data_IF_482529143574
#
_entry.id   IF_482529143574
#
_cell.length_a   1.000
_cell.length_b   1.000
_cell.length_c   1.000
_cell.angle_alpha   90.00
_cell.angle_beta   90.00
_cell.angle_gamma   90.00
#
_symmetry.space_group_name_H-M   'P 1'
#
loop_
_entity.id
_entity.type
_entity.pdbx_description
1 polymer ?
#
# COMPACT_ATOMS: atom_id res chain seq x y z
N UNK A 1 -22.07 8.57 14.92
CA UNK A 1 -20.39 7.14 14.26
C UNK A 1 -20.01 7.99 13.06
N UNK A 2 -19.24 8.62 13.43
CA UNK A 2 -18.35 9.46 12.32
C UNK A 2 -16.94 8.47 11.19
N UNK A 3 -17.40 8.83 10.14
CA UNK A 3 -16.07 8.05 8.97
C UNK A 3 -15.17 8.64 9.43
N UNK A 4 -13.60 8.13 9.59
CA UNK A 4 -12.43 8.52 8.77
C UNK A 4 -11.93 8.38 7.66
N UNK A 5 -11.57 9.51 7.13
CA UNK A 5 -10.82 9.69 5.72
C UNK A 5 -9.78 9.22 5.91
N UNK A 6 -8.38 8.59 5.44
CA UNK A 6 -7.23 8.98 5.24
C UNK A 6 -6.99 9.12 3.21
N UNK A 7 -5.86 9.16 3.71
CA UNK A 7 -4.27 9.16 2.47
C UNK A 7 -3.45 8.16 3.03
N UNK A 8 -3.63 6.90 1.64
CA UNK A 8 -2.80 6.67 1.27
C UNK A 8 -2.00 6.69 -0.01
N UNK A 9 -0.49 6.75 0.52
CA UNK A 9 0.65 8.01 -0.21
C UNK A 9 0.98 6.71 -1.72
N UNK A 10 1.24 6.95 -2.45
CA UNK A 10 1.91 6.14 -3.70
C UNK A 10 3.52 6.75 -3.52
N UNK A 11 4.00 5.50 -3.87
CA UNK A 11 5.37 5.31 -4.52
C UNK A 11 5.84 5.82 -5.39
N UNK A 12 7.26 6.04 -5.98
CA UNK A 12 7.89 6.20 -6.82
C UNK A 12 8.95 5.28 -6.77
N UNK A 13 9.27 4.79 -7.43
CA UNK A 13 11.15 4.42 -7.87
C UNK A 13 11.70 4.80 -8.75
N UNK A 14 12.12 5.80 -7.96
CA UNK A 14 13.69 6.51 -8.98
C UNK A 14 14.65 5.38 -9.71
N UNK A 15 15.18 4.65 -8.65
CA UNK A 15 15.71 3.64 -9.84
C UNK A 15 15.95 2.67 -9.35
N UNK A 16 16.06 1.35 -10.17
CA UNK A 16 15.87 0.38 -9.61
C UNK A 16 16.75 -0.96 -10.13
N UNK A 17 17.72 -1.92 -9.46
CA UNK A 17 18.55 -2.52 -10.32
C UNK A 17 18.16 -3.94 -9.45
N UNK A 18 17.85 -4.89 -10.44
CA UNK A 18 17.86 -6.37 -10.44
C UNK A 18 19.15 -6.98 -9.97
N UNK A 19 19.61 -7.02 -8.56
CA UNK A 19 20.96 -7.69 -8.08
C UNK A 19 21.24 -8.97 -8.43
N UNK A 20 20.02 -9.86 -8.32
CA UNK A 20 20.21 -11.45 -8.54
C UNK A 20 18.74 -12.24 -8.26
N UNK A 21 18.59 -13.43 -7.97
CA UNK A 21 17.45 -14.04 -7.59
C UNK A 21 17.57 -14.58 -6.35
N UNK A 22 16.85 -14.68 -5.21
CA UNK A 22 16.93 -15.11 -4.14
C UNK A 22 16.60 -16.81 -3.83
N UNK A 23 17.10 -17.68 -3.25
CA UNK A 23 15.82 -19.43 -2.72
C UNK A 23 15.21 -19.21 -2.78
N UNK A 24 14.43 -18.27 -2.09
CA UNK A 24 12.59 -18.07 -1.99
C UNK A 24 11.97 -18.14 -3.44
N UNK A 25 12.75 -17.48 -4.37
CA UNK A 25 12.02 -17.15 -5.67
C UNK A 25 12.03 -15.93 -6.08
N UNK A 26 12.57 -14.53 -5.24
CA UNK A 26 12.53 -13.50 -5.19
C UNK A 26 13.81 -12.70 -6.08
N UNK A 27 13.51 -11.61 -5.87
CA UNK A 27 14.31 -11.21 -6.86
C UNK A 27 15.13 -10.11 -5.66
N UNK A 28 16.55 -9.77 -5.45
CA UNK A 28 17.50 -9.42 -4.67
C UNK A 28 17.44 -7.44 -5.50
N UNK A 29 16.84 -6.61 -5.17
CA UNK A 29 16.98 -5.38 -5.44
C UNK A 29 17.44 -4.60 -4.71
N UNK A 30 18.43 -3.38 -5.52
CA UNK A 30 18.73 -2.18 -5.10
C UNK A 30 18.02 -1.04 -5.19
N UNK A 31 17.02 -0.54 -4.94
CA UNK A 31 16.42 0.71 -5.31
C UNK A 31 16.17 1.47 -4.83
N UNK A 32 16.35 3.13 -5.30
CA UNK A 32 15.62 4.13 -4.64
C UNK A 32 14.11 4.59 -4.87
N UNK A 33 13.31 4.62 -3.70
CA UNK A 33 12.32 4.79 -3.50
C UNK A 33 11.67 5.78 -2.78
N UNK A 34 10.74 6.66 -3.34
CA UNK A 34 10.02 8.20 -3.10
C UNK A 34 8.73 8.42 -2.81
N UNK A 35 8.18 8.82 -1.63
CA UNK A 35 6.73 9.12 -1.71
C UNK A 35 6.42 10.57 -2.56
N UNK A 36 5.47 10.54 -2.66
CA UNK A 36 5.20 11.66 -3.59
C UNK A 36 3.68 12.03 -3.63
N UNK A 37 3.06 13.48 -3.37
CA UNK A 37 1.83 14.01 -2.96
C UNK A 37 0.22 13.43 -3.38
N UNK A 38 0.91 12.65 -4.49
CA UNK A 38 -0.21 11.76 -4.86
C UNK A 38 -0.68 10.50 -4.90
N UNK A 39 -2.10 10.33 -3.65
CA UNK A 39 -2.87 9.42 -2.79
C UNK A 39 -3.84 8.78 -3.36
N UNK A 40 -4.35 7.56 -2.81
CA UNK A 40 -5.76 6.99 -2.72
C UNK A 40 -6.21 7.72 -1.43
N UNK A 41 -7.54 7.73 -1.40
CA UNK A 41 -8.08 8.40 -0.09
C UNK A 41 -9.27 7.31 -0.05
N UNK A 42 -8.93 6.59 1.64
CA UNK A 42 -9.62 5.90 1.86
C UNK A 42 -10.93 6.38 3.16
N UNK A 43 -11.88 5.89 2.73
CA UNK A 43 -12.96 6.66 3.89
C UNK A 43 -13.35 5.05 4.64
N UNK A 44 -13.24 4.84 5.81
CA UNK A 44 -13.88 3.83 6.61
C UNK A 44 -14.55 4.62 7.46
N UNK A 45 -15.78 3.69 6.86
CA UNK A 45 -17.49 3.71 7.58
C UNK A 45 -17.32 2.42 8.71
N UNK A 46 -17.91 2.55 9.75
CA UNK A 46 -17.97 1.85 10.86
C UNK A 46 -18.82 0.75 10.07
N UNK A 47 -18.19 -0.91 10.43
CA UNK A 47 -19.23 -1.94 10.08
C UNK A 47 -19.94 -2.47 10.70
N UNK A 48 -20.82 -3.54 10.72
CA UNK A 48 -21.60 -4.24 11.75
C UNK A 48 -20.60 -5.13 12.64
N UNK A 49 -20.93 -4.62 13.79
CA UNK A 49 -20.20 -4.88 15.28
C UNK A 49 -20.42 -6.66 15.64
N UNK A 50 -20.86 -7.32 14.59
CA UNK A 50 -21.83 -9.04 14.65
C UNK A 50 -20.75 -9.38 13.42
N UNK A 51 -20.02 -9.49 12.70
CA UNK A 51 -19.11 -9.57 11.98
C UNK A 51 -19.83 -10.11 10.51
N UNK A 52 -21.57 -9.88 10.22
CA UNK A 52 -21.94 -10.26 9.60
C UNK A 52 -21.90 -9.16 8.19
N UNK A 53 -20.93 -8.91 7.57
CA UNK A 53 -20.75 -7.85 6.03
C UNK A 53 -21.95 -8.82 5.25
N UNK A 54 -23.07 -8.02 5.11
CA UNK A 54 -24.06 -8.06 3.63
C UNK A 54 -23.74 -7.35 2.61
N UNK A 55 -23.16 -7.73 1.22
CA UNK A 55 -22.17 -7.33 0.40
C UNK A 55 -23.41 -6.56 -0.92
#
# INVERSE_FOLDING_TARGET
MTDVTLAAPAKLTLSLRVLGRRDDGYHLIDAEMVSVNLFDELVLTPGPTDGCFDP
#
